data_IF_662224278790
#
_entry.id   IF_662224278790
#
_cell.length_a   1.000
_cell.length_b   1.000
_cell.length_c   1.000
_cell.angle_alpha   90.00
_cell.angle_beta   90.00
_cell.angle_gamma   90.00
#
_symmetry.space_group_name_H-M   'P 1'
#
loop_
_entity.id
_entity.type
_entity.pdbx_description
1 polymer ?
#
# COMPACT_ATOMS: atom_id res chain seq x y z
N UNK A 1 -66.24 -27.76 -47.87
CA UNK A 1 -67.72 -28.25 -47.50
C UNK A 1 -67.33 -29.13 -46.08
N UNK A 2 -67.83 -29.09 -45.13
CA UNK A 2 -67.34 -30.21 -43.96
C UNK A 2 -65.89 -29.87 -43.50
N UNK A 3 -66.11 -29.63 -41.89
CA UNK A 3 -66.68 -29.95 -40.45
C UNK A 3 -66.08 -30.98 -40.01
N UNK A 4 -64.98 -31.23 -39.06
CA UNK A 4 -65.65 -31.98 -37.70
C UNK A 4 -64.51 -31.02 -36.82
N UNK A 5 -64.79 -30.60 -35.62
CA UNK A 5 -65.33 -30.33 -34.79
C UNK A 5 -64.15 -31.43 -33.96
N UNK A 6 -63.47 -30.55 -32.74
CA UNK A 6 -64.06 -30.07 -31.69
C UNK A 6 -63.86 -28.65 -30.57
N UNK A 7 -64.68 -27.68 -30.09
CA UNK A 7 -64.66 -27.24 -28.52
C UNK A 7 -64.87 -28.05 -27.75
N UNK A 8 -64.90 -27.72 -26.59
CA UNK A 8 -64.27 -26.43 -25.82
C UNK A 8 -63.07 -26.18 -24.73
N UNK A 9 -62.61 -24.74 -24.09
CA UNK A 9 -61.72 -24.40 -22.95
C UNK A 9 -62.30 -24.81 -21.77
N UNK A 10 -61.71 -24.63 -20.43
CA UNK A 10 -60.99 -23.54 -19.89
C UNK A 10 -59.93 -23.69 -19.17
N UNK A 11 -58.99 -22.95 -18.64
CA UNK A 11 -58.65 -22.06 -17.38
C UNK A 11 -57.08 -21.99 -16.64
N UNK A 12 -56.46 -21.43 -16.65
CA UNK A 12 -55.29 -20.89 -15.63
C UNK A 12 -53.54 -21.47 -15.99
N UNK A 13 -53.42 -21.05 -16.45
CA UNK A 13 -52.24 -20.53 -15.40
C UNK A 13 -50.99 -19.05 -15.99
N UNK A 14 -50.71 -18.24 -15.38
CA UNK A 14 -50.11 -16.92 -15.61
C UNK A 14 -48.20 -17.52 -15.76
N UNK A 15 -47.63 -16.57 -15.84
CA UNK A 15 -46.66 -16.64 -17.30
C UNK A 15 -45.13 -17.29 -16.57
N UNK A 16 -44.35 -17.82 -17.93
CA UNK A 16 -43.30 -18.45 -17.49
C UNK A 16 -41.98 -17.37 -16.95
N UNK A 17 -41.96 -17.57 -15.80
CA UNK A 17 -40.62 -17.07 -14.97
C UNK A 17 -39.40 -17.82 -15.69
N UNK A 18 -38.74 -16.92 -16.57
CA UNK A 18 -36.89 -17.36 -16.81
C UNK A 18 -36.44 -17.08 -15.65
N UNK A 19 -36.38 -18.19 -14.83
CA UNK A 19 -35.47 -17.74 -13.69
C UNK A 19 -34.75 -19.16 -13.96
N UNK A 20 -33.46 -19.04 -14.65
CA UNK A 20 -31.82 -19.86 -14.27
C UNK A 20 -30.86 -19.28 -14.19
N UNK A 21 -30.03 -19.41 -12.94
CA UNK A 21 -28.50 -19.08 -12.89
C UNK A 21 -28.13 -17.95 -12.20
N UNK A 22 -29.12 -17.49 -11.35
CA UNK A 22 -27.99 -16.93 -10.27
C UNK A 22 -28.60 -17.26 -8.88
N UNK A 23 -27.77 -18.56 -8.49
CA UNK A 23 -27.53 -18.99 -7.37
C UNK A 23 -26.19 -19.96 -6.98
N UNK A 24 -25.25 -19.53 -6.42
CA UNK A 24 -24.26 -20.32 -6.04
C UNK A 24 -22.41 -19.29 -6.48
N UNK A 25 -22.60 -18.14 -5.71
CA UNK A 25 -21.43 -17.75 -5.24
C UNK A 25 -20.74 -17.81 -3.83
N UNK A 26 -20.59 -19.31 -3.90
CA UNK A 26 -20.60 -20.20 -2.73
C UNK A 26 -19.34 -19.23 -2.05
N UNK A 27 -19.39 -19.31 -0.48
CA UNK A 27 -18.53 -18.61 0.53
C UNK A 27 -17.42 -19.60 0.75
N UNK A 28 -16.42 -19.24 0.17
CA UNK A 28 -15.48 -20.28 -0.31
C UNK A 28 -15.37 -20.11 0.94
N UNK A 29 -15.23 -21.36 1.64
CA UNK A 29 -14.74 -21.25 3.17
C UNK A 29 -13.62 -20.77 3.81
N UNK A 30 -13.76 -19.41 4.46
CA UNK A 30 -12.43 -18.28 4.53
C UNK A 30 -11.81 -19.73 5.80
N UNK A 31 -12.07 -20.76 6.37
CA UNK A 31 -11.18 -21.84 7.07
C UNK A 31 -10.25 -22.57 6.46
N UNK A 32 -9.49 -21.89 5.11
CA UNK A 32 -8.36 -22.69 4.41
C UNK A 32 -6.77 -21.82 4.49
N UNK A 33 -7.49 -20.45 5.08
CA UNK A 33 -6.33 -19.55 5.29
C UNK A 33 -5.98 -19.63 6.85
N UNK A 34 -3.96 -19.39 6.44
CA UNK A 34 -3.47 -19.73 8.03
C UNK A 34 -2.69 -17.79 8.28
N UNK A 35 -2.84 -17.17 7.31
CA UNK A 35 -1.84 -15.90 7.47
C UNK A 35 -2.72 -15.14 6.52
N UNK A 36 -2.57 -14.12 6.70
CA UNK A 36 -2.91 -12.79 5.61
C UNK A 36 -1.49 -11.74 5.55
N UNK A 37 -1.66 -11.27 4.06
CA UNK A 37 -0.93 -9.86 3.49
C UNK A 37 -1.87 -9.08 3.21
N UNK A 38 -1.59 -8.00 3.92
CA UNK A 38 -2.26 -6.55 3.27
C UNK A 38 -1.19 -6.16 2.98
N UNK A 39 -1.72 -5.19 1.37
CA UNK A 39 -0.76 -4.92 0.31
C UNK A 39 -1.75 -3.19 0.05
N UNK A 40 -1.16 -2.04 0.65
CA UNK A 40 -1.36 -0.54 0.38
C UNK A 40 -1.21 -0.38 -0.82
N UNK A 41 -2.16 -0.11 -2.16
CA UNK A 41 -1.71 0.31 -3.29
C UNK A 41 -2.01 -0.83 -4.31
N UNK A 42 -2.50 -1.93 -3.54
CA UNK A 42 -1.93 -3.41 -4.44
C UNK A 42 -3.41 -3.20 -5.65
N UNK A 43 -4.10 -2.13 -6.10
CA UNK A 43 -4.61 -2.76 -7.69
C UNK A 43 -3.85 -2.47 -8.80
N UNK A 44 -2.73 -1.79 -8.34
CA UNK A 44 -1.92 -1.23 -9.83
C UNK A 44 0.03 -1.04 -9.63
N UNK A 45 -0.26 -1.33 -10.70
CA UNK A 45 1.38 -0.87 -10.83
C UNK A 45 2.62 -2.01 -9.63
N UNK A 46 3.45 -1.88 -8.89
CA UNK A 46 4.32 -2.73 -7.94
C UNK A 46 3.44 -3.60 -6.82
N UNK A 47 2.63 -2.85 -6.42
CA UNK A 47 2.24 -3.39 -5.36
C UNK A 47 0.62 -4.63 -5.90
N UNK A 48 0.19 -4.36 -7.36
CA UNK A 48 -0.29 -5.44 -8.24
C UNK A 48 0.51 -6.46 -8.43
N UNK A 49 1.68 -6.69 -8.48
CA UNK A 49 2.70 -7.65 -9.05
C UNK A 49 3.14 -8.17 -7.31
N UNK A 50 3.07 -7.49 -6.73
CA UNK A 50 3.81 -8.25 -5.55
C UNK A 50 2.67 -8.73 -4.98
N UNK A 51 1.51 -8.21 -4.82
CA UNK A 51 0.02 -9.10 -4.24
C UNK A 51 -0.02 -10.64 -5.32
N UNK A 52 -0.24 -10.51 -6.25
CA UNK A 52 0.04 -11.41 -7.51
C UNK A 52 1.33 -12.28 -7.10
N UNK A 53 2.76 -12.05 -6.67
CA UNK A 53 3.28 -13.09 -6.34
C UNK A 53 3.06 -13.81 -5.11
N UNK A 54 2.68 -13.19 -4.24
CA UNK A 54 2.52 -13.17 -2.93
C UNK A 54 1.15 -14.65 -2.93
N UNK A 55 0.19 -14.32 -3.08
CA UNK A 55 -1.10 -15.10 -3.33
C UNK A 55 -0.62 -16.62 -4.46
N UNK A 56 0.60 -16.24 -5.56
CA UNK A 56 0.92 -17.53 -5.92
C UNK A 56 2.08 -18.26 -5.64
N UNK A 57 2.83 -17.80 -4.60
CA UNK A 57 4.11 -18.58 -3.60
C UNK A 57 3.52 -19.01 -2.29
N UNK A 58 2.28 -18.33 -1.60
CA UNK A 58 1.69 -19.37 -0.42
C UNK A 58 -0.41 -18.99 -0.70
N UNK A 59 -0.33 -20.38 -1.13
CA UNK A 59 -1.57 -20.37 -1.49
C UNK A 59 -2.72 -20.58 -0.35
N UNK A 60 -1.72 -20.93 1.08
CA UNK A 60 -2.49 -20.58 2.52
C UNK A 60 -2.69 -19.13 2.76
N UNK A 61 -2.42 -18.08 2.26
CA UNK A 61 -2.34 -16.43 2.29
C UNK A 61 -3.49 -15.81 1.75
N UNK A 62 -4.55 -15.40 2.78
CA UNK A 62 -5.29 -14.34 2.65
C UNK A 62 -4.50 -12.56 1.92
N UNK A 63 -4.52 -13.25 0.54
CA UNK A 63 -4.11 -11.29 0.44
C UNK A 63 -4.86 -10.66 0.51
N UNK A 64 -4.69 -9.35 0.92
CA UNK A 64 -5.74 -8.40 0.76
C UNK A 64 -4.78 -6.67 0.11
N UNK A 65 -5.84 -6.94 -1.56
CA UNK A 65 -5.29 -5.55 -1.56
C UNK A 65 -6.23 -4.39 -1.56
N UNK A 66 -5.75 -3.06 -0.70
CA UNK A 66 -6.28 -2.20 -0.36
C UNK A 66 -6.04 -0.80 -1.20
N UNK A 67 -7.56 -0.08 -1.88
CA UNK A 67 -6.76 0.65 -2.53
C UNK A 67 -8.34 1.46 -2.89
N UNK A 68 -8.06 3.05 -3.22
CA UNK A 68 -9.48 3.84 -2.81
C UNK A 68 -10.48 3.17 -3.47
N UNK A 69 -9.87 2.61 -4.89
CA UNK A 69 -10.93 1.40 -6.13
C UNK A 69 -10.57 0.51 -7.11
N UNK A 70 -10.88 -0.72 -7.35
CA UNK A 70 -10.68 -1.45 -7.79
C UNK A 70 -11.31 -1.77 -8.96
N UNK A 71 -11.43 -0.32 -10.08
CA UNK A 71 -12.29 -0.02 -11.49
C UNK A 71 -11.66 -1.17 -12.80
N UNK A 72 -10.20 -1.87 -12.30
CA UNK A 72 -10.08 -2.94 -13.04
C UNK A 72 -10.29 -4.52 -12.84
N UNK A 73 -11.09 -4.73 -12.03
CA UNK A 73 -11.64 -5.89 -11.42
C UNK A 73 -10.20 -6.84 -10.85
N UNK A 74 -8.52 -5.67 -10.55
CA UNK A 74 -7.28 -6.58 -10.02
C UNK A 74 -7.66 -7.97 -9.03
N UNK A 75 -8.41 -8.01 -8.33
CA UNK A 75 -8.48 -9.04 -7.15
C UNK A 75 -9.06 -9.88 -8.32
N UNK A 76 -10.04 -10.02 -8.76
CA UNK A 76 -11.01 -11.15 -9.46
C UNK A 76 -9.81 -11.58 -10.50
N UNK A 77 -9.46 -10.86 -11.40
CA UNK A 77 -8.57 -10.71 -12.34
C UNK A 77 -7.14 -12.00 -11.82
N UNK A 78 -6.64 -11.43 -10.60
CA UNK A 78 -5.57 -12.40 -9.56
C UNK A 78 -6.06 -13.96 -9.93
N UNK A 79 -7.14 -13.51 -9.07
CA UNK A 79 -7.62 -15.22 -8.74
C UNK A 79 -8.38 -15.95 -10.14
N UNK A 80 -8.42 -15.50 -10.88
CA UNK A 80 -8.53 -16.20 -12.35
C UNK A 80 -7.34 -16.25 -12.95
N UNK A 81 -6.22 -16.01 -12.54
CA UNK A 81 -5.06 -16.33 -13.36
C UNK A 81 -4.70 -17.66 -12.10
N UNK A 82 -4.64 -17.43 -10.62
CA UNK A 82 -4.20 -18.63 -10.21
C UNK A 82 -5.12 -19.68 -9.65
N UNK A 83 -6.29 -19.56 -10.94
CA UNK A 83 -7.25 -21.11 -10.99
C UNK A 83 -8.39 -20.98 -10.47
N UNK A 84 -9.04 -19.79 -9.88
CA UNK A 84 -10.10 -19.28 -9.92
C UNK A 84 -10.88 -19.80 -8.37
N UNK A 85 -10.19 -20.91 -7.72
CA UNK A 85 -10.83 -21.88 -7.11
C UNK A 85 -11.07 -21.46 -5.41
N UNK A 86 -10.26 -20.49 -4.54
CA UNK A 86 -9.83 -20.16 -3.21
C UNK A 86 -10.22 -18.82 -2.91
N UNK A 87 -10.49 -17.59 -4.31
CA UNK A 87 -10.75 -16.77 -3.67
C UNK A 87 -9.40 -15.52 -2.82
N UNK A 88 -8.44 -16.04 -3.18
CA UNK A 88 -7.27 -15.72 -2.10
C UNK A 88 -6.77 -14.08 -1.87
N UNK A 89 -7.20 -13.70 -3.13
CA UNK A 89 -6.61 -12.07 -2.98
C UNK A 89 -8.50 -11.29 -2.90
N UNK A 90 -8.63 -10.72 -2.15
CA UNK A 90 -9.48 -10.02 -2.00
C UNK A 90 -9.44 -8.20 -1.94
N UNK A 91 -10.53 -7.53 -2.40
CA UNK A 91 -10.44 -6.25 -2.46
C UNK A 91 -11.05 -5.32 -1.53
N UNK A 92 -10.31 -4.57 -0.62
CA UNK A 92 -10.90 -3.74 0.53
C UNK A 92 -10.76 -2.42 0.00
N UNK A 93 -11.78 -1.22 0.17
CA UNK A 93 -11.84 -0.18 0.15
C UNK A 93 -10.69 0.75 1.15
N UNK A 94 -9.66 1.51 0.42
CA UNK A 94 -9.02 2.48 1.91
C UNK A 94 -8.38 3.59 1.04
N UNK A 95 -9.45 4.80 0.89
CA UNK A 95 -8.37 6.03 1.11
C UNK A 95 -7.27 6.41 2.19
N UNK A 96 -5.84 6.46 2.19
CA UNK A 96 -5.19 6.98 2.94
C UNK A 96 -5.10 8.69 2.91
N UNK A 97 -5.68 9.24 2.19
CA UNK A 97 -6.03 11.16 2.39
C UNK A 97 -7.01 11.37 3.19
N UNK A 98 -7.71 10.44 3.96
CA UNK A 98 -9.01 10.34 4.49
C UNK A 98 -8.82 9.82 5.85
N UNK A 99 -8.83 9.94 7.28
CA UNK A 99 -8.27 9.28 8.23
C UNK A 99 -9.85 8.62 8.69
N UNK A 100 -10.46 8.37 8.34
CA UNK A 100 -12.00 8.09 8.63
C UNK A 100 -12.31 6.82 7.69
N UNK A 101 -11.59 7.22 6.47
CA UNK A 101 -11.88 5.88 5.48
C UNK A 101 -10.85 4.48 6.13
N UNK A 102 -9.40 5.14 6.72
CA UNK A 102 -8.40 4.41 7.73
C UNK A 102 -9.40 3.68 8.59
N UNK A 103 -9.90 4.46 9.55
CA UNK A 103 -10.72 3.98 10.76
C UNK A 103 -11.84 2.80 10.69
N UNK A 104 -12.66 3.40 8.94
CA UNK A 104 -13.29 2.29 8.37
C UNK A 104 -12.86 1.09 8.19
N UNK A 105 -11.63 0.64 7.56
CA UNK A 105 -11.18 0.00 6.58
C UNK A 105 -10.71 -0.62 8.31
N UNK A 106 -10.45 -0.59 8.98
CA UNK A 106 -9.73 -1.60 10.12
C UNK A 106 -11.26 -2.55 10.99
N UNK A 107 -12.27 -1.18 10.81
CA UNK A 107 -13.68 -1.62 11.64
C UNK A 107 -14.29 -2.85 10.31
N UNK A 108 -13.58 -2.88 9.25
CA UNK A 108 -14.19 -3.72 8.26
C UNK A 108 -13.15 -4.81 8.12
N UNK A 109 -12.32 -4.72 8.57
CA UNK A 109 -11.23 -5.96 8.58
C UNK A 109 -11.62 -6.76 10.19
N UNK A 110 -11.97 -6.28 11.23
CA UNK A 110 -12.35 -7.00 12.13
C UNK A 110 -13.26 -7.41 11.71
N UNK A 111 -14.72 -6.96 11.37
CA UNK A 111 -15.73 -7.57 10.71
C UNK A 111 -15.84 -9.04 10.03
N UNK A 112 -14.82 -8.69 8.95
CA UNK A 112 -14.57 -9.90 8.17
C UNK A 112 -13.79 -11.03 8.96
N UNK A 113 -12.87 -11.07 9.68
CA UNK A 113 -12.47 -12.31 10.72
C UNK A 113 -11.37 -12.81 9.68
N UNK A 114 -10.27 -11.87 8.87
CA UNK A 114 -9.54 -12.29 8.51
C UNK A 114 -8.72 -13.39 9.09
N UNK A 115 -7.48 -14.05 9.20
CA UNK A 115 -6.64 -14.79 9.70
C UNK A 115 -5.17 -13.45 9.56
N UNK A 116 -4.60 -13.75 10.85
CA UNK A 116 -3.54 -12.68 11.37
C UNK A 116 -2.26 -12.46 10.19
N UNK A 117 -2.08 -11.31 10.35
CA UNK A 117 -1.34 -10.46 9.11
C UNK A 117 0.24 -11.03 9.51
N UNK A 118 0.75 -11.73 8.81
CA UNK A 118 2.04 -12.36 8.55
C UNK A 118 2.81 -11.02 7.53
N UNK A 119 1.88 -10.50 6.40
CA UNK A 119 2.83 -9.55 6.12
C UNK A 119 2.07 -8.09 6.09
N UNK A 120 2.50 -6.78 5.78
CA UNK A 120 2.35 -5.65 5.69
C UNK A 120 3.05 -4.86 4.88
N UNK A 121 2.12 -4.73 3.92
CA UNK A 121 2.96 -3.88 2.97
C UNK A 121 2.46 -2.16 2.54
N UNK A 122 2.97 -1.34 3.48
CA UNK A 122 2.54 0.06 3.29
C UNK A 122 3.51 0.57 2.10
N UNK A 123 3.04 0.17 1.08
CA UNK A 123 3.24 0.55 -0.35
C UNK A 123 2.84 1.81 -1.13
N UNK A 124 1.45 2.03 -0.86
CA UNK A 124 0.87 3.15 -1.51
C UNK A 124 1.41 4.46 -1.65
N UNK A 125 1.40 5.36 -2.71
CA UNK A 125 2.07 6.87 -2.94
C UNK A 125 1.58 7.47 -3.74
N UNK A 126 1.47 8.52 -3.12
CA UNK A 126 0.67 9.54 -4.01
C UNK A 126 2.29 11.31 -4.25
N UNK A 127 1.92 11.91 -5.23
CA UNK A 127 2.41 12.92 -5.20
C UNK A 127 2.23 14.09 -6.30
N UNK A 128 1.77 15.09 -5.50
CA UNK A 128 1.35 16.22 -6.20
C UNK A 128 2.42 17.25 -6.85
N UNK A 129 2.80 17.08 -8.10
CA UNK A 129 4.02 17.78 -8.39
C UNK A 129 3.54 19.34 -8.73
N UNK A 130 2.34 19.86 -8.75
CA UNK A 130 2.19 21.07 -9.22
C UNK A 130 1.12 22.14 -8.33
N UNK A 131 1.51 22.62 -7.46
CA UNK A 131 0.70 22.64 -6.62
C UNK A 131 0.63 22.16 -5.15
N UNK A 132 0.29 22.89 -3.98
CA UNK A 132 0.09 22.98 -2.75
C UNK A 132 -1.20 22.06 -2.83
N UNK A 133 -1.53 20.96 -2.03
CA UNK A 133 -3.30 20.06 -2.18
C UNK A 133 -3.34 19.68 -0.98
N UNK A 134 -3.77 20.00 -0.34
CA UNK A 134 -4.73 19.30 1.19
C UNK A 134 -5.54 17.76 0.82
N UNK A 135 -4.96 17.17 2.10
CA UNK A 135 -6.33 15.89 2.27
C UNK A 135 -7.21 16.50 2.79
N UNK A 136 -8.45 15.63 2.44
CA UNK A 136 -9.96 16.25 3.95
C UNK A 136 -9.46 16.43 5.03
N UNK A 137 -9.04 15.94 6.05
CA UNK A 137 -8.24 16.19 7.27
C UNK A 137 -7.30 17.44 7.27
N UNK A 138 -6.77 18.30 6.08
CA UNK A 138 -6.28 19.03 6.39
C UNK A 138 -4.60 19.46 5.92
N UNK A 139 -3.88 18.40 5.54
CA UNK A 139 -2.67 17.82 5.94
C UNK A 139 -1.99 17.84 4.82
N UNK A 140 -0.82 18.11 4.30
CA UNK A 140 -0.04 18.75 2.72
C UNK A 140 -0.48 17.32 2.00
N UNK A 141 -1.05 16.77 0.96
CA UNK A 141 -1.76 15.96 0.41
C UNK A 141 -0.22 14.67 0.35
N UNK A 142 0.79 15.03 -0.27
CA UNK A 142 1.46 13.96 -0.56
C UNK A 142 2.31 13.47 1.15
N UNK A 143 2.47 14.36 2.02
CA UNK A 143 2.88 13.80 3.13
C UNK A 143 1.64 12.83 4.00
N UNK A 144 0.34 13.73 3.88
CA UNK A 144 -0.90 13.17 4.40
C UNK A 144 -0.98 11.91 3.56
N UNK A 145 -0.75 11.16 2.56
CA UNK A 145 -1.29 10.32 1.96
C UNK A 145 -0.03 9.23 1.96
N UNK A 146 1.51 9.70 2.05
CA UNK A 146 2.53 8.48 1.81
C UNK A 146 3.02 7.98 3.72
N UNK A 147 2.94 9.18 4.66
CA UNK A 147 3.00 8.98 6.04
C UNK A 147 1.75 8.62 6.58
N UNK A 148 1.07 9.91 7.17
CA UNK A 148 0.17 10.33 7.96
C UNK A 148 -0.75 8.91 7.62
N UNK A 149 -1.68 8.94 7.23
CA UNK A 149 -2.63 7.98 6.67
C UNK A 149 -1.82 6.18 6.75
N UNK A 150 -0.89 5.94 6.72
CA UNK A 150 0.09 4.71 6.99
C UNK A 150 0.53 4.30 8.41
N UNK A 151 1.23 5.58 9.28
CA UNK A 151 1.20 5.81 10.42
C UNK A 151 0.36 5.19 11.31
N UNK A 152 -1.10 5.79 11.04
CA UNK A 152 -2.35 5.81 11.41
C UNK A 152 -2.55 4.26 11.10
N UNK A 153 -2.85 3.76 9.75
CA UNK A 153 -3.06 2.42 9.67
C UNK A 153 -2.01 1.38 10.24
N UNK A 154 -1.29 1.84 10.28
CA UNK A 154 -0.25 0.50 11.14
C UNK A 154 -0.74 0.43 12.24
N UNK A 155 -0.73 1.39 13.14
CA UNK A 155 -1.19 1.62 14.55
C UNK A 155 -2.75 1.09 15.00
N UNK A 156 -3.51 1.35 13.76
CA UNK A 156 -4.92 0.74 14.18
C UNK A 156 -4.39 -1.03 14.04
N UNK A 157 -3.83 -1.37 13.00
CA UNK A 157 -3.40 -2.89 12.47
C UNK A 157 -3.11 -3.69 13.02
N UNK A 158 -2.23 -3.04 14.08
CA UNK A 158 -1.54 -4.15 15.52
C UNK A 158 -1.66 -4.86 16.10
N UNK A 159 -3.10 -5.09 16.38
CA UNK A 159 -3.91 -6.13 17.01
C UNK A 159 -4.34 -7.18 16.11
N UNK A 160 -4.22 -6.98 14.89
CA UNK A 160 -4.17 -8.13 13.92
C UNK A 160 -3.17 -8.60 13.12
N UNK A 161 -2.23 -7.85 14.03
CA UNK A 161 -0.77 -8.65 12.82
C UNK A 161 -0.35 -10.06 13.95
N UNK A 162 0.29 -10.89 13.00
CA UNK A 162 0.53 -12.29 13.80
C UNK A 162 1.65 -11.74 14.42
N UNK A 163 2.15 -13.23 15.29
CA UNK A 163 2.90 -13.33 16.31
C UNK A 163 4.67 -13.31 15.65
N UNK A 164 4.54 -13.47 14.40
CA UNK A 164 5.50 -13.04 13.50
C UNK A 164 5.20 -12.37 12.31
N UNK A 165 5.40 -10.87 11.98
CA UNK A 165 4.66 -10.19 11.26
C UNK A 165 5.90 -9.47 10.48
N UNK A 166 5.90 -9.14 9.09
CA UNK A 166 6.72 -8.49 7.95
C UNK A 166 6.59 -7.03 7.98
N UNK A 167 6.70 -5.65 8.48
CA UNK A 167 6.43 -4.61 7.57
C UNK A 167 7.59 -4.53 6.91
N UNK A 168 6.94 -3.86 5.60
CA UNK A 168 7.67 -3.12 4.40
C UNK A 168 6.95 -1.75 4.04
N UNK A 169 7.79 -0.53 4.47
CA UNK A 169 7.54 0.52 4.10
C UNK A 169 7.74 0.90 2.66
N UNK A 170 7.35 1.20 1.90
CA UNK A 170 7.70 1.40 0.51
C UNK A 170 7.79 3.60 0.82
N UNK A 171 9.28 3.27 0.38
CA UNK A 171 10.44 4.58 0.88
C UNK A 171 11.05 5.19 -0.82
N UNK A 172 11.55 5.79 -1.14
CA UNK A 172 12.26 5.73 -2.49
C UNK A 172 14.05 6.57 -2.28
N UNK A 173 14.64 5.96 -3.29
CA UNK A 173 15.78 7.29 -3.61
C UNK A 173 16.19 8.18 -3.42
N UNK A 174 14.96 8.94 -3.91
CA UNK A 174 14.78 10.42 -4.06
C UNK A 174 15.04 11.18 -2.47
N UNK A 175 14.88 10.22 -1.18
CA UNK A 175 15.02 10.61 0.01
C UNK A 175 16.73 11.05 0.56
N UNK A 176 17.82 10.56 -0.51
CA UNK A 176 19.08 10.87 -0.42
C UNK A 176 19.60 12.02 -1.61
N UNK A 177 19.94 12.64 -1.29
CA UNK A 177 20.64 13.81 -2.76
C UNK A 177 22.10 13.45 -2.90
N UNK A 178 22.64 12.07 -2.29
CA UNK A 178 23.74 11.64 -2.97
C UNK A 178 23.28 10.58 -3.85
N UNK A 179 21.86 10.16 -4.19
CA UNK A 179 21.62 9.06 -5.54
C UNK A 179 21.49 10.00 -6.59
N UNK A 180 21.42 11.94 -6.87
CA UNK A 180 21.45 12.68 -8.07
C UNK A 180 20.32 12.48 -8.63
N UNK A 181 19.44 12.09 -8.24
CA UNK A 181 18.04 11.35 -9.24
C UNK A 181 17.25 12.63 -9.69
N UNK A 182 17.95 13.37 -9.87
CA UNK A 182 17.56 14.80 -10.65
C UNK A 182 15.93 15.24 -10.06
N UNK A 183 15.03 14.67 -8.88
CA UNK A 183 14.46 14.95 -7.90
C UNK A 183 15.03 17.20 -7.03
N UNK A 184 14.07 17.38 -6.59
CA UNK A 184 14.73 18.22 -5.24
C UNK A 184 15.21 17.53 -4.03
N UNK A 185 15.60 17.93 -3.46
CA UNK A 185 16.69 17.67 -2.15
C UNK A 185 15.80 17.27 -1.26
N UNK A 186 15.39 16.20 -0.45
CA UNK A 186 14.53 16.15 0.98
C UNK A 186 14.88 17.12 1.50
N UNK A 187 13.42 18.14 2.28
CA UNK A 187 13.99 18.85 3.23
C UNK A 187 13.05 18.69 4.23
N UNK A 188 13.61 18.36 5.54
CA UNK A 188 12.42 17.59 6.90
C UNK A 188 12.90 18.85 7.79
N UNK A 189 12.11 19.71 8.33
CA UNK A 189 11.98 20.62 8.74
C UNK A 189 11.53 20.37 10.57
N UNK A 190 9.95 20.14 10.62
CA UNK A 190 9.17 19.73 11.53
C UNK A 190 8.13 18.79 10.69
N UNK A 191 7.33 17.92 11.29
CA UNK A 191 5.98 17.03 10.96
C UNK A 191 4.92 18.44 10.73
N UNK A 192 4.92 18.94 11.74
CA UNK A 192 3.64 19.95 11.93
C UNK A 192 3.96 21.20 10.44
N UNK A 193 5.28 21.49 10.01
CA UNK A 193 5.56 22.55 8.78
C UNK A 193 5.21 21.20 7.52
N UNK A 194 5.50 20.06 7.76
CA UNK A 194 5.02 19.08 6.49
C UNK A 194 3.51 19.07 6.24
N UNK A 195 2.73 19.11 7.62
CA UNK A 195 1.45 18.95 7.40
C UNK A 195 0.86 20.05 6.89
N UNK A 196 1.16 21.28 7.80
CA UNK A 196 0.54 22.37 7.48
C UNK A 196 2.09 23.25 7.13
N UNK A 197 2.13 23.41 5.69
CA UNK A 197 3.21 23.68 5.55
C UNK A 197 2.77 25.49 5.67
N UNK A 198 3.52 26.43 5.87
CA UNK A 198 3.62 28.24 6.41
C UNK A 198 4.84 29.02 5.35
N UNK A 199 4.70 29.90 5.25
CA UNK A 199 5.89 30.76 5.11
C UNK A 199 6.47 30.51 3.76
N UNK A 200 7.67 30.36 3.59
CA UNK A 200 8.42 29.84 2.81
C UNK A 200 8.21 28.41 2.04
N UNK A 201 7.92 27.25 3.18
CA UNK A 201 7.38 26.35 2.71
C UNK A 201 5.77 26.11 2.12
N UNK A 202 4.96 27.04 1.98
CA UNK A 202 3.99 27.12 0.90
C UNK A 202 4.14 27.30 -0.52
N UNK A 203 5.63 27.93 -0.91
CA UNK A 203 5.97 27.63 -2.38
C UNK A 203 7.04 26.86 -2.13
N UNK A 204 7.05 25.73 -1.82
CA UNK A 204 7.88 24.62 -2.19
C UNK A 204 7.58 23.77 -2.68
N UNK A 205 8.57 23.51 -4.12
CA UNK A 205 8.28 22.31 -5.25
C UNK A 205 6.98 20.95 -4.62
N UNK A 206 6.30 21.12 -5.26
CA UNK A 206 5.35 19.81 -4.72
C UNK A 206 6.11 18.35 -5.08
N UNK A 207 7.15 18.33 -5.85
CA UNK A 207 8.17 17.04 -5.95
C UNK A 207 9.26 17.23 -4.81
N UNK A 208 9.43 18.33 -4.04
CA UNK A 208 10.19 18.31 -2.61
C UNK A 208 9.40 17.58 -1.85
N UNK A 209 7.80 17.89 -1.72
CA UNK A 209 6.92 16.98 -0.61
C UNK A 209 7.46 16.03 -0.89
N UNK A 210 7.35 15.37 -1.68
CA UNK A 210 7.60 14.21 -2.51
C UNK A 210 8.71 13.31 -1.80
N UNK A 211 9.76 13.61 -1.84
CA UNK A 211 11.28 13.91 -1.80
C UNK A 211 11.38 13.28 -0.37
N UNK A 212 11.07 14.56 0.43
CA UNK A 212 10.62 14.65 2.22
C UNK A 212 9.60 13.89 2.50
N UNK A 213 8.52 12.82 2.05
CA UNK A 213 7.70 12.81 2.80
C UNK A 213 8.49 11.00 2.82
N UNK A 214 9.31 10.75 1.40
CA UNK A 214 9.95 9.39 1.09
C UNK A 214 11.12 9.34 2.22
N UNK A 215 11.63 10.21 2.92
CA UNK A 215 12.25 10.37 3.76
C UNK A 215 11.76 10.40 5.47
N UNK A 216 10.40 10.49 5.36
CA UNK A 216 9.85 10.80 6.50
C UNK A 216 9.57 9.38 6.90
N UNK A 217 9.17 8.52 5.51
CA UNK A 217 8.74 6.57 5.65
C UNK A 217 9.90 6.24 6.54
N UNK A 218 11.38 6.42 5.56
CA UNK A 218 12.70 5.73 6.65
C UNK A 218 12.82 6.24 7.99
N UNK A 219 12.52 7.72 8.31
CA UNK A 219 12.87 7.94 9.36
C UNK A 219 11.94 7.32 10.52
N UNK A 220 10.89 7.42 9.97
CA UNK A 220 9.42 6.36 10.88
C UNK A 220 10.07 5.28 10.93
N UNK A 221 10.45 3.99 9.79
CA UNK A 221 11.03 3.03 9.80
C UNK A 221 12.24 2.77 11.14
N UNK A 222 13.15 3.66 11.19
CA UNK A 222 13.72 3.83 12.17
C UNK A 222 13.21 3.67 13.39
N UNK A 223 12.72 4.95 13.79
CA UNK A 223 11.82 4.61 14.97
C UNK A 223 11.15 3.89 15.25
N UNK A 224 10.42 3.18 14.55
CA UNK A 224 9.77 1.78 14.48
C UNK A 224 10.67 0.75 15.08
N UNK A 225 11.10 0.10 14.29
CA UNK A 225 12.58 -0.66 14.80
C UNK A 225 12.67 -0.43 16.15
N UNK A 226 13.63 0.71 16.28
CA UNK A 226 13.64 0.91 18.29
C UNK A 226 12.56 0.37 19.16
N UNK A 227 11.20 0.66 19.03
CA UNK A 227 9.92 0.24 19.51
C UNK A 227 9.76 -1.21 19.23
N UNK A 228 9.96 -1.97 17.99
CA UNK A 228 9.46 -3.24 17.92
C UNK A 228 10.79 -4.36 19.08
N UNK A 229 12.18 -3.37 19.11
CA UNK A 229 12.86 -4.12 20.05
C UNK A 229 12.23 -4.40 21.88
N UNK A 230 11.16 -3.20 21.74
CA UNK A 230 10.74 -3.82 23.34
C UNK A 230 9.31 -4.43 23.45
N UNK A 231 9.44 -4.92 22.43
CA UNK A 231 7.54 -5.78 22.14
C UNK A 231 7.96 -7.20 23.35
N UNK A 232 6.44 -8.01 23.66
CA UNK A 232 6.40 -8.90 24.41
C UNK A 232 7.37 -9.81 24.00
N UNK A 233 7.59 -10.80 25.14
CA UNK A 233 8.35 -12.13 24.55
C UNK A 233 7.21 -13.02 24.06
N UNK A 234 7.70 -13.17 22.35
CA UNK A 234 6.55 -14.54 21.88
C UNK A 234 6.33 -13.34 20.41
N UNK A 235 6.27 -11.82 20.28
CA UNK A 235 6.36 -11.38 19.69
C UNK A 235 7.62 -10.62 18.83
N UNK A 236 7.57 -11.50 16.75
CA UNK A 236 8.89 -10.73 15.95
C UNK A 236 8.48 -10.12 15.31
N UNK A 237 8.30 -9.27 15.67
CA UNK A 237 7.81 -7.80 14.31
C UNK A 237 8.94 -7.64 13.85
N UNK A 238 9.26 -7.08 12.62
CA UNK A 238 10.43 -6.66 11.76
C UNK A 238 9.77 -5.54 10.56
N UNK A 239 10.76 -4.35 10.54
CA UNK A 239 10.33 -3.36 9.72
C UNK A 239 11.78 -2.81 8.93
N UNK A 240 11.48 -2.84 7.71
CA UNK A 240 12.10 -2.15 6.91
C UNK A 240 11.60 -1.56 5.90
N UNK A 241 12.79 -0.34 5.18
CA UNK A 241 12.29 0.64 4.26
C UNK A 241 12.93 0.09 2.95
N UNK A 242 11.90 0.07 2.06
CA UNK A 242 12.06 -0.26 0.64
C UNK A 242 11.71 1.10 -1.00
N UNK A 243 13.05 0.88 -1.12
CA UNK A 243 12.87 1.57 -2.78
C UNK A 243 13.11 0.78 -3.61
N UNK A 244 11.46 0.89 -4.59
CA UNK A 244 11.20 0.09 -5.87
C UNK A 244 12.14 0.44 -6.76
N UNK A 245 13.04 1.70 -6.44
CA UNK A 245 13.84 2.29 -7.72
C UNK A 245 12.74 3.43 -8.94
N UNK A 246 13.59 3.77 -9.81
CA UNK A 246 12.14 4.49 -10.56
C UNK A 246 11.59 3.29 -11.83
N UNK A 247 10.15 3.88 -12.09
CA UNK A 247 9.55 3.06 -12.58
C UNK A 247 8.86 3.51 -13.44
N UNK A 248 8.86 3.92 -14.37
CA UNK A 248 8.33 4.75 -15.62
C UNK A 248 7.14 3.90 -16.23
N UNK A 249 6.26 4.42 -16.70
CA UNK A 249 4.92 3.65 -16.99
C UNK A 249 3.97 3.27 -15.74
N UNK A 250 4.12 3.61 -13.97
CA UNK A 250 3.26 3.47 -13.36
C UNK A 250 2.83 5.08 -13.19
N UNK A 251 1.09 4.48 -12.01
CA UNK A 251 0.46 5.50 -11.51
C UNK A 251 1.51 6.47 -11.10
N UNK A 252 2.25 6.86 -10.41
CA UNK A 252 2.80 7.97 -10.01
C UNK A 252 2.64 9.60 -11.03
N UNK A 253 3.12 9.25 -12.49
CA UNK A 253 3.01 11.00 -12.96
C UNK A 253 1.43 10.51 -13.35
N UNK A 254 0.32 10.26 -12.61
CA UNK A 254 -1.05 10.30 -12.47
C UNK A 254 -1.49 11.81 -12.85
N UNK A 255 -0.65 12.85 -11.67
CA UNK A 255 -0.70 14.16 -12.07
C UNK A 255 -0.29 15.11 -13.11
N UNK A 256 0.69 14.25 -13.74
CA UNK A 256 1.57 15.16 -14.48
C UNK A 256 0.29 15.62 -15.76
N UNK A 257 0.96 16.82 -16.53
CA UNK A 257 0.78 17.21 -17.90
C UNK A 257 0.83 16.05 -18.99
N UNK A 258 -0.69 16.05 -19.75
CA UNK A 258 -0.75 15.25 -20.25
C UNK A 258 0.05 14.54 -21.65
N UNK A 259 0.99 15.21 -22.44
CA UNK A 259 2.02 15.18 -22.68
C UNK A 259 3.30 15.00 -22.08
N UNK A 260 3.68 15.15 -20.69
CA UNK A 260 4.26 14.03 -19.93
C UNK A 260 4.19 12.43 -19.49
N UNK A 261 2.95 13.04 -18.84
CA UNK A 261 1.93 11.51 -19.00
C UNK A 261 2.27 10.65 -20.48
N UNK A 262 2.06 10.83 -21.22
CA UNK A 262 2.01 10.37 -22.69
C UNK A 262 3.63 9.52 -22.85
N UNK A 263 4.63 10.63 -22.33
CA UNK A 263 6.18 9.88 -22.13
C UNK A 263 6.28 8.92 -21.22
N UNK A 264 6.35 9.68 -20.22
CA UNK A 264 5.71 8.11 -18.75
C UNK A 264 4.96 7.29 -19.17
N UNK A 265 4.40 6.93 -19.70
CA UNK A 265 3.78 5.70 -19.80
C UNK A 265 3.82 4.87 -20.88
N UNK A 266 3.89 5.54 -22.26
CA UNK A 266 4.24 5.01 -23.55
C UNK A 266 5.91 5.20 -24.16
N UNK A 267 6.71 5.50 -23.85
CA UNK A 267 8.04 6.01 -24.44
C UNK A 267 9.03 5.20 -23.24
N UNK A 268 9.07 6.26 -21.82
CA UNK A 268 10.30 5.83 -20.68
C UNK A 268 10.20 4.28 -20.23
N UNK A 269 8.81 3.35 -20.95
CA UNK A 269 9.12 2.06 -20.45
C UNK A 269 9.75 1.24 -21.25
N UNK A 270 9.72 1.26 -22.54
CA UNK A 270 10.61 0.85 -24.11
C UNK A 270 11.62 1.32 -23.75
N UNK A 271 12.30 2.22 -23.29
CA UNK A 271 13.56 2.84 -23.24
C UNK A 271 14.66 2.40 -21.65
N UNK A 272 13.57 1.28 -21.05
CA UNK A 272 14.51 1.59 -19.49
C UNK A 272 16.03 0.29 -19.54
N UNK A 273 16.13 -0.45 -20.56
CA UNK A 273 17.88 -0.72 -21.26
C UNK A 273 18.70 0.14 -21.25
N UNK A 274 18.42 1.27 -21.74
CA UNK A 274 19.22 2.42 -22.01
C UNK A 274 18.99 3.51 -20.78
N UNK A 275 17.91 3.54 -20.00
CA UNK A 275 18.04 4.59 -18.68
C UNK A 275 18.66 3.95 -17.57
N UNK A 276 18.63 2.28 -17.97
CA UNK A 276 19.59 1.75 -16.59
C UNK A 276 20.93 1.88 -17.12
N UNK A 277 21.27 2.00 -18.14
CA UNK A 277 22.66 2.15 -18.94
C UNK A 277 23.70 3.64 -18.68
N UNK A 278 22.18 4.54 -18.72
CA UNK A 278 22.56 5.83 -18.89
C UNK A 278 22.91 6.71 -17.71
N UNK A 279 21.43 6.54 -16.81
CA UNK A 279 20.81 6.98 -15.94
C UNK A 279 21.20 6.49 -14.48
N UNK A 280 20.60 5.47 -13.97
CA UNK A 280 21.33 4.34 -12.73
C UNK A 280 20.55 3.24 -13.34
N UNK A 281 21.40 2.53 -12.52
CA UNK A 281 20.78 0.81 -12.95
C UNK A 281 19.40 0.36 -11.90
N UNK A 282 19.15 1.17 -11.49
CA UNK A 282 17.96 0.97 -9.98
C UNK A 282 16.34 1.60 -10.77
N UNK A 283 16.47 1.45 -12.02
CA UNK A 283 15.17 1.63 -12.78
C UNK A 283 14.74 0.31 -13.18
N UNK A 284 13.29 0.12 -13.03
CA UNK A 284 12.64 -1.27 -13.31
C UNK A 284 11.39 -0.97 -13.62
N UNK A 285 10.40 -2.18 -14.19
CA UNK A 285 9.47 -2.73 -14.09
C UNK A 285 8.81 -2.74 -13.60
N UNK A 286 7.14 -2.45 -13.63
CA UNK A 286 6.20 -3.07 -12.24
C UNK A 286 6.73 -4.55 -11.66
N UNK A 287 6.81 -5.24 -12.87
CA UNK A 287 7.11 -6.85 -12.08
C UNK A 287 8.32 -6.77 -11.32
N UNK A 288 9.38 -6.27 -12.28
CA UNK A 288 10.64 -6.65 -11.60
C UNK A 288 10.68 -5.79 -9.90
N UNK A 289 10.21 -5.25 -9.24
CA UNK A 289 9.88 -4.28 -8.75
C UNK A 289 9.02 -4.86 -7.45
N UNK A 290 7.76 -5.45 -8.07
CA UNK A 290 6.69 -6.03 -7.34
C UNK A 290 6.90 -7.55 -6.86
N UNK A 291 7.95 -8.35 -7.34
CA UNK A 291 8.86 -9.33 -7.27
C UNK A 291 9.61 -9.02 -6.09
N UNK A 292 10.31 -7.83 -6.09
CA UNK A 292 11.60 -7.29 -5.02
C UNK A 292 10.69 -7.55 -3.73
N UNK A 293 9.41 -6.88 -3.87
CA UNK A 293 8.48 -6.28 -3.03
C UNK A 293 8.06 -7.40 -2.02
N UNK A 294 7.41 -8.63 -3.31
CA UNK A 294 7.24 -10.43 -2.44
C UNK A 294 8.49 -10.59 -2.05
N UNK A 295 9.41 -10.51 -2.29
CA UNK A 295 10.53 -11.24 -1.76
C UNK A 295 11.01 -11.03 -0.83
N UNK A 296 11.24 -9.87 -0.60
CA UNK A 296 11.30 -8.82 1.00
C UNK A 296 10.43 -8.86 1.96
N UNK A 297 8.95 -9.49 1.43
CA UNK A 297 8.06 -10.02 2.36
C UNK A 297 7.90 -11.81 2.53
N UNK A 298 8.65 -12.11 1.72
CA UNK A 298 8.62 -13.62 2.25
C UNK A 298 9.41 -14.43 2.38
N UNK A 299 11.08 -13.83 1.99
CA UNK A 299 12.10 -14.89 1.94
C UNK A 299 12.56 -14.57 3.23
N UNK A 300 13.59 -15.76 3.58
CA UNK A 300 14.00 -16.19 4.83
C UNK A 300 15.24 -15.48 4.73
N UNK A 301 16.03 -15.39 3.83
CA UNK A 301 16.92 -14.24 3.85
C UNK A 301 16.74 -13.22 4.34
N UNK A 302 15.68 -12.03 3.72
CA UNK A 302 14.83 -10.89 4.24
C UNK A 302 14.55 -11.10 5.66
N UNK A 303 13.90 -12.09 6.25
CA UNK A 303 13.20 -12.10 7.06
C UNK A 303 14.54 -11.90 8.57
N UNK A 304 15.30 -11.74 8.22
CA UNK A 304 16.31 -11.32 10.04
C UNK A 304 16.36 -10.08 9.92
N UNK A 305 15.81 -9.11 8.73
CA UNK A 305 16.72 -7.88 8.75
C UNK A 305 15.61 -6.83 9.51
N UNK A 306 15.60 -5.96 10.45
CA UNK A 306 14.85 -4.89 10.36
C UNK A 306 15.85 -3.23 11.17
N UNK A 307 14.64 -2.03 11.03
CA UNK A 307 15.28 -1.32 10.81
C UNK A 307 16.08 -0.87 9.48
N UNK A 308 15.91 -1.15 8.39
CA UNK A 308 17.25 -1.23 7.37
C UNK A 308 16.53 -1.13 5.87
N UNK A 309 17.22 -0.58 5.31
CA UNK A 309 16.56 0.35 3.78
C UNK A 309 17.20 -0.70 2.82
N UNK A 310 16.52 -0.94 1.99
CA UNK A 310 16.44 -2.03 0.68
C UNK A 310 16.28 -0.68 -0.73
N UNK A 311 17.09 -1.12 -1.34
CA UNK A 311 17.10 -0.89 -3.34
C UNK A 311 16.83 -1.83 -3.86
N UNK A 312 15.80 -2.00 -4.47
CA UNK A 312 15.83 -3.47 -4.70
C UNK A 312 15.57 -4.55 -4.04
N UNK A 313 16.59 -5.78 -4.10
CA UNK A 313 17.00 -6.28 -3.14
C UNK A 313 17.80 -6.30 -2.22
N UNK A 314 19.20 -5.27 -2.53
CA UNK A 314 20.32 -5.28 -1.84
C UNK A 314 19.99 -4.15 -0.93
N UNK A 315 20.64 -4.35 0.34
CA UNK A 315 20.88 -3.92 1.31
C UNK A 315 21.91 -2.72 1.67
N UNK A 316 21.07 -1.26 1.44
CA UNK A 316 22.31 -0.08 1.19
C UNK A 316 21.68 0.86 2.34
N UNK A 317 22.60 1.83 2.91
CA UNK A 317 22.42 2.74 3.12
C UNK A 317 22.23 4.34 2.78
N UNK A 318 21.16 4.26 3.97
CA UNK A 318 19.88 5.43 3.86
C UNK A 318 20.66 7.19 3.56
N UNK A 319 20.02 7.69 3.67
CA UNK A 319 21.03 9.48 3.44
C UNK A 319 20.84 9.93 4.82
N UNK A 320 21.86 10.55 5.36
CA UNK A 320 22.69 10.91 6.51
C UNK A 320 21.43 11.17 7.15
N UNK A 321 21.17 12.25 6.43
CA UNK A 321 19.64 12.47 7.18
C UNK A 321 18.68 11.54 7.94
N UNK A 322 18.35 10.90 7.29
CA UNK A 322 17.41 9.56 7.89
C UNK A 322 18.13 9.09 8.93
N UNK A 323 19.08 9.23 9.71
CA UNK A 323 20.07 8.26 10.75
C UNK A 323 19.82 9.52 12.00
N UNK A 324 19.46 10.63 11.49
CA UNK A 324 18.68 11.49 12.75
C UNK A 324 18.15 11.22 13.60
N UNK A 325 18.08 10.96 14.78
CA UNK A 325 17.49 10.22 16.02
C UNK A 325 16.46 11.25 16.23
N UNK A 326 16.97 12.20 16.46
CA UNK A 326 15.64 13.80 16.73
C UNK A 326 15.01 13.91 15.93
N UNK A 327 14.85 13.70 14.57
CA UNK A 327 13.82 14.14 13.43
C UNK A 327 13.29 12.73 13.64
N UNK A 328 13.67 11.33 13.81
CA UNK A 328 12.50 10.36 13.89
C UNK A 328 11.77 10.62 14.95
N UNK A 329 12.46 10.76 16.46
CA UNK A 329 11.22 11.18 17.52
C UNK A 329 10.42 11.75 17.42
N UNK A 330 10.71 13.75 16.95
CA UNK A 330 10.21 14.46 16.53
C UNK A 330 9.30 13.82 15.56
N UNK A 331 9.01 13.41 14.21
CA UNK A 331 8.15 12.77 13.31
C UNK A 331 7.15 12.05 14.06
N UNK A 332 7.92 10.72 14.79
CA UNK A 332 6.69 9.78 15.91
C UNK A 332 5.75 10.76 16.52
N UNK A 333 6.62 11.72 17.48
CA UNK A 333 5.83 12.53 18.62
C UNK A 333 4.55 12.89 18.09
N UNK A 334 4.75 13.71 16.89
CA UNK A 334 4.05 14.29 16.31
C UNK A 334 2.79 13.40 16.00
N UNK A 335 3.70 12.35 15.54
CA UNK A 335 2.16 11.87 14.25
C UNK A 335 1.45 10.73 15.75
N UNK A 336 2.16 10.58 16.82
CA UNK A 336 0.82 10.33 17.83
C UNK A 336 0.44 11.18 18.61
N UNK A 337 0.44 12.71 18.79
CA UNK A 337 0.11 13.60 19.29
C UNK A 337 -1.27 13.92 18.48
N UNK A 338 -1.02 13.54 17.07
CA UNK A 338 -1.93 14.39 15.94
C UNK A 338 -2.79 13.27 15.30
N UNK A 339 -2.58 11.90 16.13
CA UNK A 339 -3.74 10.42 14.95
C UNK A 339 -4.47 10.14 15.97
N UNK A 340 -3.80 10.14 17.19
CA UNK A 340 -4.48 9.61 18.25
C UNK A 340 -5.54 9.91 18.75
N UNK A 341 -6.99 9.73 18.48
CA UNK A 341 -8.32 10.32 18.61
C UNK A 341 -8.64 9.76 20.00
N UNK A 342 -8.10 9.15 20.89
CA UNK A 342 -8.28 8.77 22.16
C UNK A 342 -6.97 7.94 22.74
N UNK A 343 -7.04 7.73 24.42
CA UNK A 343 -6.35 6.78 24.67
C UNK A 343 -6.08 5.49 24.31
N UNK A 344 -6.93 5.08 23.98
CA UNK A 344 -6.99 3.51 23.65
C UNK A 344 -6.31 3.13 22.20
N UNK A 345 -6.24 4.42 21.40
CA UNK A 345 -5.71 4.85 20.04
C UNK A 345 -3.89 5.32 20.78
N UNK A 346 -3.90 5.79 21.23
CA UNK A 346 -2.51 6.63 21.42
C UNK A 346 -1.56 5.15 22.19
N UNK A 347 -2.18 4.54 23.11
CA UNK A 347 -1.42 3.08 23.46
C UNK A 347 -1.20 2.17 22.27
N UNK A 348 -1.64 2.14 21.38
CA UNK A 348 -1.82 1.15 20.22
C UNK A 348 -0.35 2.28 19.35
N UNK A 349 -0.02 3.27 19.38
CA UNK A 349 1.30 3.74 18.86
C UNK A 349 2.74 3.79 20.22
N UNK A 350 2.35 3.20 21.36
CA UNK A 350 3.47 2.72 21.97
C UNK A 350 4.40 1.85 21.53
N UNK A 351 3.57 0.62 20.87
CA UNK A 351 4.13 -0.38 20.75
C UNK A 351 3.99 -1.68 21.40
N UNK A 352 4.44 -1.46 22.51
CA UNK A 352 5.14 -2.18 23.95
C UNK A 352 3.67 -2.71 24.25
N UNK A 353 2.42 -2.82 23.95
CA UNK A 353 1.61 -3.41 24.51
C UNK A 353 0.80 -4.73 23.81
N UNK A 354 1.75 -4.46 22.32
CA UNK A 354 0.73 -5.84 21.25
C UNK A 354 1.69 -6.59 21.66
#
# INVERSE_FOLDING_TARGET
MNLQDTFPVPSNLAPRETRRHLRDIGTASMSNFTSSALVTGGTTGLGLHAAEEIAGQHPDYCVVIASRKDADGSAELINQRLGGGAHRVQFMALDLGDLKSVRSFVKAWKEKSLPPISVLLLNAGSQFPFGLKYTVDGFEATFGVNHVGHALLFSLMQPYLADEARIVVTASGTHDPLQKTGMPNANYTTAEELAHPTGSALKAPGRQHYTTSKLCNILWTYALDRRLRRLQPGKKWTVVAFDPGLMPGTGLARQYPAFLRFMWKRVLPALIPLLRLVLSPNIHRPQESGAALAWLALDAEARGASGVYFEGRKQIKSSADSYDEAKQEELWSWTVKTLAGDEQERRLFEVVQA
#
